data_IF_436498519056
#
_entry.id   IF_436498519056
#
_cell.length_a   1.000
_cell.length_b   1.000
_cell.length_c   1.000
_cell.angle_alpha   90.00
_cell.angle_beta   90.00
_cell.angle_gamma   90.00
#
_symmetry.space_group_name_H-M   'P 1'
#
loop_
_entity.id
_entity.type
_entity.pdbx_description
1 polymer ?
#
# COMPACT_ATOMS: atom_id res chain seq x y z
N UNK A 1 14.94 4.02 -8.85
CA UNK A 1 14.93 2.60 -8.24
C UNK A 1 13.83 1.67 -9.06
N UNK A 2 14.00 -0.09 -8.97
CA UNK A 2 13.42 -0.71 -9.27
C UNK A 2 12.69 -1.30 -8.25
N UNK A 3 11.58 -1.32 -8.58
CA UNK A 3 10.09 -2.03 -7.88
C UNK A 3 10.72 -3.15 -7.43
N UNK A 4 10.29 -3.81 -6.33
CA UNK A 4 10.68 -4.89 -5.69
C UNK A 4 9.17 -5.46 -5.15
N UNK A 5 9.11 -6.95 -5.91
CA UNK A 5 8.00 -7.58 -5.89
C UNK A 5 8.01 -9.15 -5.17
N UNK A 6 6.95 -9.09 -4.51
CA UNK A 6 6.74 -10.50 -4.06
C UNK A 6 5.68 -11.07 -4.42
N UNK A 7 5.62 -12.30 -4.46
CA UNK A 7 4.23 -13.10 -3.94
C UNK A 7 2.93 -12.26 -3.35
N UNK A 8 2.09 -12.52 -3.95
CA UNK A 8 0.62 -11.75 -3.13
C UNK A 8 0.53 -10.28 -3.13
N UNK A 9 1.46 -9.62 -3.70
CA UNK A 9 1.77 -7.81 -4.09
C UNK A 9 0.63 -7.88 -4.95
N UNK A 10 -0.45 -6.64 -4.96
CA UNK A 10 -0.89 -6.36 -6.16
C UNK A 10 -0.13 -4.80 -6.98
N UNK A 11 -0.88 -5.35 -8.01
CA UNK A 11 0.00 -4.87 -9.28
C UNK A 11 -1.09 -4.22 -10.71
N UNK A 12 -0.79 -3.59 -11.19
CA UNK A 12 -1.46 -2.72 -12.43
C UNK A 12 -0.81 -3.51 -13.85
N UNK A 13 -1.78 -4.39 -14.51
CA UNK A 13 -0.90 -4.48 -15.43
C UNK A 13 -1.92 -4.01 -17.31
N UNK A 14 -1.34 -3.06 -18.26
CA UNK A 14 -1.90 -2.68 -18.93
C UNK A 14 -3.81 -1.83 -18.39
N UNK A 15 -3.65 -1.58 -17.26
CA UNK A 15 -4.64 -0.93 -16.78
C UNK A 15 -5.86 -1.55 -15.32
N UNK A 16 -5.16 -2.93 -15.46
CA UNK A 16 -5.95 -3.93 -15.10
C UNK A 16 -5.27 -4.57 -13.85
N UNK A 17 -5.96 -4.54 -12.67
CA UNK A 17 -5.54 -5.21 -11.22
C UNK A 17 -5.27 -6.60 -11.67
N UNK A 18 -3.77 -7.06 -10.56
CA UNK A 18 -3.33 -8.56 -10.90
C UNK A 18 -2.75 -8.22 -9.52
N UNK A 19 -2.46 -9.63 -9.32
CA UNK A 19 -1.54 -10.40 -8.02
C UNK A 19 -0.65 -11.26 -8.33
N UNK A 20 0.72 -10.95 -7.84
CA UNK A 20 2.17 -11.48 -8.39
C UNK A 20 1.40 -12.93 -7.25
N UNK A 21 1.75 -14.09 -8.28
CA UNK A 21 1.11 -14.96 -7.82
C UNK A 21 3.02 -16.03 -7.76
N UNK A 22 3.95 -15.87 -8.41
CA UNK A 22 5.22 -16.11 -8.66
C UNK A 22 6.03 -15.53 -9.18
N UNK A 23 7.39 -15.46 -9.13
CA UNK A 23 8.35 -14.52 -9.22
C UNK A 23 9.61 -15.47 -9.97
N UNK A 24 10.21 -15.77 -10.88
CA UNK A 24 11.22 -16.69 -11.96
C UNK A 24 12.40 -15.84 -11.55
N UNK A 25 13.10 -16.52 -10.69
CA UNK A 25 14.71 -16.09 -10.55
C UNK A 25 15.43 -15.77 -11.98
N UNK A 26 15.51 -17.13 -12.91
CA UNK A 26 16.15 -16.76 -13.67
C UNK A 26 15.50 -16.24 -15.19
N UNK A 27 14.75 -15.81 -15.14
CA UNK A 27 14.05 -15.11 -16.44
C UNK A 27 13.87 -13.86 -15.93
N UNK A 28 13.04 -13.51 -14.91
CA UNK A 28 13.22 -12.19 -14.44
C UNK A 28 11.54 -12.01 -14.70
N UNK A 29 10.90 -12.87 -15.20
CA UNK A 29 9.24 -12.76 -15.48
C UNK A 29 8.84 -13.11 -14.09
N UNK A 30 7.40 -12.44 -13.77
CA UNK A 30 6.33 -12.70 -12.94
C UNK A 30 5.06 -13.52 -13.24
N UNK A 31 4.87 -14.44 -12.39
CA UNK A 31 3.72 -14.92 -12.93
C UNK A 31 2.60 -14.24 -12.29
N UNK A 32 1.38 -13.43 -13.01
CA UNK A 32 0.53 -12.70 -12.18
C UNK A 32 -0.87 -13.02 -12.68
N UNK A 33 -1.89 -12.81 -11.62
CA UNK A 33 -3.52 -13.75 -11.60
C UNK A 33 -4.28 -12.41 -11.74
N UNK A 34 -4.36 -12.46 -13.13
CA UNK A 34 -5.38 -11.11 -13.47
C UNK A 34 -6.68 -11.33 -13.19
N UNK A 35 -7.11 -10.30 -12.52
CA UNK A 35 -9.11 -9.63 -12.74
C UNK A 35 -9.57 -9.76 -13.50
N UNK A 36 -11.04 -9.89 -13.93
CA UNK A 36 -11.80 -9.63 -15.16
C UNK A 36 -11.46 -9.49 -16.41
N UNK A 37 -11.03 -10.31 -16.62
CA UNK A 37 -11.58 -11.43 -16.72
C UNK A 37 -10.16 -12.50 -15.86
N UNK A 38 -10.76 -13.19 -15.03
CA UNK A 38 -9.57 -14.18 -14.53
C UNK A 38 -9.01 -15.12 -15.50
N UNK A 39 -7.29 -14.31 -15.10
CA UNK A 39 -6.28 -15.21 -15.98
C UNK A 39 -5.08 -15.23 -15.40
N UNK A 40 -4.20 -16.52 -15.55
CA UNK A 40 -2.81 -16.13 -15.70
C UNK A 40 -2.03 -15.36 -16.89
N UNK A 41 -1.75 -14.50 -16.45
CA UNK A 41 -0.49 -13.96 -17.49
C UNK A 41 0.99 -13.51 -16.92
N UNK A 42 2.29 -14.31 -17.72
CA UNK A 42 3.34 -14.12 -17.66
C UNK A 42 4.18 -12.77 -18.30
N UNK A 43 4.29 -11.95 -17.22
CA UNK A 43 4.56 -10.52 -16.95
C UNK A 43 5.84 -10.20 -17.05
N UNK A 44 7.02 -9.12 -17.36
CA UNK A 44 8.29 -8.50 -17.27
C UNK A 44 7.87 -7.86 -16.28
N UNK A 45 9.12 -7.20 -15.36
CA UNK A 45 8.90 -6.26 -14.80
C UNK A 45 8.38 -4.61 -15.06
N UNK A 46 8.91 -4.57 -16.44
CA UNK A 46 8.19 -3.48 -16.62
C UNK A 46 6.69 -3.62 -17.51
N UNK A 47 6.18 -4.67 -17.69
CA UNK A 47 4.47 -4.56 -17.30
C UNK A 47 3.90 -4.48 -16.39
N UNK A 48 4.58 -4.29 -14.96
CA UNK A 48 4.09 -4.41 -13.97
C UNK A 48 4.27 -2.45 -13.53
N UNK A 49 2.57 -2.07 -13.26
CA UNK A 49 2.77 -0.85 -12.46
C UNK A 49 2.35 -0.85 -10.98
N UNK A 50 3.32 -0.22 -10.26
CA UNK A 50 2.74 0.01 -8.89
C UNK A 50 1.45 0.84 -8.70
N UNK A 51 0.57 0.31 -7.57
CA UNK A 51 -0.49 1.37 -7.93
C UNK A 51 -0.53 2.17 -6.37
N UNK A 52 -0.79 3.31 -6.60
CA UNK A 52 -0.14 4.02 -5.59
C UNK A 52 -1.17 4.34 -4.56
N UNK A 53 -0.83 4.43 -3.52
CA UNK A 53 -2.04 4.77 -2.15
C UNK A 53 -2.95 5.85 -1.99
N UNK A 54 -4.42 5.84 -2.30
CA UNK A 54 -5.31 6.58 -1.98
C UNK A 54 -5.60 6.25 -0.78
N UNK A 55 -6.48 7.48 -0.33
CA UNK A 55 -7.76 7.56 0.73
C UNK A 55 -8.66 6.37 0.63
N UNK A 56 -9.11 6.38 -1.04
CA UNK A 56 -10.33 5.20 -0.87
C UNK A 56 -9.59 4.05 -0.93
N UNK A 57 -8.49 3.75 -1.36
CA UNK A 57 -7.71 2.43 -1.43
C UNK A 57 -7.82 1.85 0.13
N UNK A 58 -7.03 2.74 1.31
CA UNK A 58 -7.29 2.41 2.66
C UNK A 58 -8.46 2.57 3.39
N UNK A 59 -9.63 3.03 2.50
CA UNK A 59 -11.29 3.44 3.57
C UNK A 59 -11.38 1.52 2.73
N UNK A 60 -11.53 1.36 1.49
CA UNK A 60 -11.92 0.24 0.90
C UNK A 60 -11.05 -1.60 1.57
N UNK A 61 -10.16 -1.07 2.95
CA UNK A 61 -9.47 -1.84 3.55
C UNK A 61 -9.26 -1.95 4.47
N UNK A 62 -10.70 -1.19 4.92
CA UNK A 62 -11.10 -0.82 6.74
C UNK A 62 -10.62 -0.14 7.40
N UNK A 63 -9.48 0.59 6.80
CA UNK A 63 -8.69 1.58 7.62
C UNK A 63 -9.98 2.63 7.72
N UNK A 64 -10.12 4.12 8.89
CA UNK A 64 -11.14 5.18 9.00
C UNK A 64 -10.48 6.38 8.94
N UNK A 65 -11.03 6.79 8.42
CA UNK A 65 -10.96 8.64 8.82
C UNK A 65 -10.67 9.05 9.91
N UNK A 66 -9.74 9.25 10.11
CA UNK A 66 -9.91 10.32 11.61
C UNK A 66 -10.36 12.13 11.36
N UNK A 67 -9.03 12.68 10.84
CA UNK A 67 -9.28 13.88 10.40
C UNK A 67 -8.86 14.10 9.32
N UNK A 68 -9.39 15.29 8.45
CA UNK A 68 -8.74 15.90 7.65
C UNK A 68 -7.84 17.36 8.15
N UNK A 69 -6.55 17.69 7.50
CA UNK A 69 -5.83 19.03 8.20
C UNK A 69 -5.89 19.62 6.40
N UNK A 70 -7.32 20.39 6.42
CA UNK A 70 -7.01 21.37 4.93
C UNK A 70 -6.20 22.25 4.81
N UNK A 71 -5.70 22.80 6.04
CA UNK A 71 -4.72 23.91 5.55
C UNK A 71 -3.59 23.47 5.65
N UNK A 72 -3.47 22.23 5.80
CA UNK A 72 -1.73 21.64 5.45
C UNK A 72 -1.75 20.07 4.09
N UNK A 73 -3.12 20.06 3.57
CA UNK A 73 -3.40 19.14 2.79
C UNK A 73 -3.32 17.69 3.21
N UNK A 74 -3.39 17.86 4.89
CA UNK A 74 -3.22 16.06 5.42
C UNK A 74 -4.28 15.44 5.76
N UNK A 75 -4.32 14.10 5.66
CA UNK A 75 -5.44 13.33 5.85
C UNK A 75 -5.42 12.03 6.83
N UNK A 76 -5.75 12.03 7.58
CA UNK A 76 -5.22 11.41 9.00
C UNK A 76 -6.50 9.68 8.84
N UNK A 77 -5.60 8.72 9.16
CA UNK A 77 -6.62 7.17 9.12
C UNK A 77 -6.24 6.38 9.90
N UNK A 78 -6.72 5.56 10.41
CA UNK A 78 -6.30 4.48 11.50
C UNK A 78 -6.65 3.53 10.66
N UNK A 79 -6.23 1.97 11.16
CA UNK A 79 -7.03 0.57 11.43
C UNK A 79 -6.17 -0.04 12.56
N UNK A 80 -6.99 -0.76 13.29
CA UNK A 80 -6.86 -1.24 14.68
C UNK A 80 -6.65 -2.71 13.93
N UNK A 81 -5.40 -3.43 14.24
CA UNK A 81 -4.85 -4.46 13.46
C UNK A 81 -4.59 -5.81 14.94
N UNK A 82 -5.17 -6.81 14.52
CA UNK A 82 -5.12 -7.13 16.19
C UNK A 82 -3.86 -7.34 16.78
N UNK A 83 -2.76 -6.90 15.84
CA UNK A 83 -1.36 -7.12 16.65
C UNK A 83 -0.73 -5.16 17.15
N UNK A 84 -1.34 -4.67 16.06
CA UNK A 84 -1.22 -3.27 16.47
C UNK A 84 -2.49 -2.27 15.38
N UNK A 85 -2.02 -1.19 16.37
CA UNK A 85 -2.42 -0.32 15.68
C UNK A 85 -2.08 1.00 14.93
N UNK A 86 -2.67 0.96 13.75
CA UNK A 86 -1.24 1.52 12.83
C UNK A 86 -2.02 2.91 12.11
N UNK A 87 -1.50 4.03 12.02
CA UNK A 87 -1.88 5.30 11.45
C UNK A 87 -1.28 5.62 10.14
N UNK A 88 -1.58 6.09 9.54
CA UNK A 88 -1.66 6.89 8.19
C UNK A 88 -1.63 8.15 7.60
N UNK A 89 -0.67 9.14 7.82
CA UNK A 89 -0.91 10.03 6.85
C UNK A 89 -0.89 10.51 5.62
N UNK A 90 -1.33 10.60 5.25
CA UNK A 90 -1.19 11.53 3.78
C UNK A 90 -1.13 12.53 3.63
N UNK A 91 -0.02 13.42 3.10
CA UNK A 91 0.25 14.20 2.97
C UNK A 91 0.51 14.91 1.62
N UNK A 92 0.26 16.17 1.26
CA UNK A 92 0.15 16.56 -0.17
C UNK A 92 0.87 17.80 -0.23
N UNK A 93 2.45 17.56 -1.11
CA UNK A 93 2.96 18.64 -0.73
C UNK A 93 2.51 20.17 -1.91
N UNK A 94 2.83 21.06 -1.50
CA UNK A 94 2.07 22.51 -1.89
C UNK A 94 3.10 23.13 -3.39
N UNK A 95 4.19 22.58 -3.36
CA UNK A 95 4.74 23.24 -4.29
C UNK A 95 5.16 22.03 -5.55
N UNK A 96 4.39 20.84 -5.74
CA UNK A 96 5.01 19.79 -6.59
C UNK A 96 3.79 18.77 -6.20
N UNK A 97 3.01 17.55 -7.01
CA UNK A 97 2.16 17.17 -6.94
C UNK A 97 2.42 15.94 -6.44
N UNK A 98 3.79 15.67 -5.43
CA UNK A 98 4.45 14.58 -4.68
C UNK A 98 3.25 14.35 -3.63
N UNK A 99 2.73 13.49 -3.62
CA UNK A 99 2.38 12.62 -2.23
C UNK A 99 3.16 12.10 -1.46
N UNK A 100 2.97 12.60 0.06
CA UNK A 100 4.13 11.44 0.90
C UNK A 100 2.60 10.47 1.99
N UNK A 101 3.21 9.60 1.80
CA UNK A 101 2.14 8.49 2.72
C UNK A 101 3.15 8.02 3.94
N UNK A 102 3.15 8.40 5.34
CA UNK A 102 3.82 8.31 6.11
C UNK A 102 2.89 7.29 7.34
N UNK A 103 3.55 6.05 7.56
CA UNK A 103 2.82 5.07 8.25
C UNK A 103 3.11 4.67 10.00
N UNK A 104 2.78 4.83 11.00
CA UNK A 104 3.04 5.05 12.31
C UNK A 104 2.55 3.73 13.17
N UNK A 105 2.70 3.46 13.93
CA UNK A 105 2.36 2.69 14.92
C UNK A 105 1.92 3.28 16.35
N UNK A 106 1.15 2.66 17.03
CA UNK A 106 0.71 3.61 18.29
C UNK A 106 -0.35 3.25 18.98
N UNK A 107 -0.80 3.29 20.61
CA UNK A 107 -1.59 3.20 20.79
C UNK A 107 -3.38 3.42 20.34
N UNK A 108 -4.36 2.10 20.83
CA UNK A 108 -5.34 2.50 20.12
C UNK A 108 -6.06 4.10 19.79
N UNK A 109 -5.46 4.94 21.24
CA UNK A 109 -5.91 6.02 21.34
C UNK A 109 -4.85 7.18 20.91
N UNK A 110 -5.10 7.73 19.87
CA UNK A 110 -4.99 8.83 19.38
C UNK A 110 -4.04 9.78 19.67
N UNK A 111 -2.71 9.55 20.34
CA UNK A 111 -1.62 10.63 20.86
C UNK A 111 -0.92 10.66 20.40
N UNK A 112 -0.26 11.89 19.60
CA UNK A 112 1.04 12.02 18.69
C UNK A 112 3.00 11.57 19.26
N UNK A 113 2.46 11.92 20.74
CA UNK A 113 3.61 12.03 21.45
C UNK A 113 3.92 10.15 21.43
N UNK A 114 2.92 10.01 21.25
CA UNK A 114 3.19 7.94 21.57
C UNK A 114 2.95 7.23 20.21
N UNK A 115 3.45 8.50 19.53
CA UNK A 115 3.25 7.15 17.88
C UNK A 115 4.90 6.93 17.49
N UNK A 116 4.82 5.98 16.67
CA UNK A 116 6.38 5.50 16.12
C UNK A 116 6.43 5.59 14.68
N UNK A 117 6.70 6.07 14.08
CA UNK A 117 6.85 6.12 12.75
C UNK A 117 7.51 5.02 12.40
N UNK A 118 7.49 4.31 11.17
CA UNK A 118 8.00 2.82 11.15
C UNK A 118 8.16 3.57 9.53
N UNK A 119 7.54 3.35 8.41
CA UNK A 119 7.54 3.86 7.10
C UNK A 119 7.29 4.93 6.13
N UNK A 120 7.65 5.64 4.94
CA UNK A 120 7.05 6.19 4.28
C UNK A 120 6.72 5.29 3.27
N UNK A 121 5.25 5.24 2.44
CA UNK A 121 5.17 4.64 1.54
C UNK A 121 4.30 4.93 0.93
N UNK A 122 4.73 4.29 -0.78
CA UNK A 122 3.69 5.60 -1.44
C UNK A 122 3.18 4.45 -2.44
N UNK A 123 3.24 3.07 -2.59
CA UNK A 123 2.42 1.98 -3.26
C UNK A 123 1.56 1.35 -2.18
N UNK A 124 0.60 0.67 -2.96
CA UNK A 124 -0.07 -0.24 -2.38
C UNK A 124 1.20 -1.90 -1.91
N UNK A 125 1.71 -2.21 -2.77
CA UNK A 125 2.98 -3.36 -2.56
C UNK A 125 3.62 -3.26 -1.39
N UNK A 126 4.16 -1.85 -1.24
CA UNK A 126 5.68 -1.49 -0.15
C UNK A 126 4.49 -1.40 1.12
N UNK A 127 3.05 -1.11 1.58
CA UNK A 127 2.34 -1.14 2.44
C UNK A 127 2.40 -2.68 2.58
N UNK A 128 1.79 -3.51 1.98
CA UNK A 128 1.55 -4.87 1.51
C UNK A 128 2.74 -5.43 2.21
N UNK A 129 4.07 -4.74 2.05
CA UNK A 129 5.58 -5.54 2.91
C UNK A 129 5.87 -5.15 3.82
N UNK A 130 5.22 -4.05 4.20
CA UNK A 130 5.60 -3.47 5.66
C UNK A 130 4.59 -4.32 6.59
N UNK A 131 3.14 -4.72 5.94
CA UNK A 131 2.43 -5.19 6.91
C UNK A 131 2.48 -6.73 7.21
N UNK A 132 3.28 -7.33 6.18
CA UNK A 132 3.79 -8.51 5.95
C UNK A 132 4.75 -8.68 7.33
N UNK A 133 5.72 -7.92 6.82
CA UNK A 133 6.66 -7.69 7.93
C UNK A 133 6.79 -7.51 9.71
N UNK A 134 5.36 -6.97 10.13
CA UNK A 134 4.63 -6.60 11.01
C UNK A 134 3.72 -7.66 11.40
N UNK A 135 3.51 -9.10 10.69
CA UNK A 135 2.79 -10.42 10.74
C UNK A 135 1.46 -10.25 10.61
N UNK A 136 1.12 -9.52 10.01
CA UNK A 136 -0.32 -8.93 9.39
C UNK A 136 -0.98 -9.31 8.09
N UNK A 137 -1.98 -9.75 8.12
CA UNK A 137 -2.88 -10.41 6.48
C UNK A 137 -2.32 -8.86 5.56
N UNK A 138 -1.56 -9.47 4.55
CA UNK A 138 -1.17 -8.51 3.58
C UNK A 138 -2.46 -8.48 2.42
N UNK A 139 -3.34 -9.43 2.52
CA UNK A 139 -4.45 -9.48 1.35
C UNK A 139 -5.06 -7.89 1.41
N UNK A 140 -5.62 -7.04 0.04
CA UNK A 140 -5.85 -6.05 -0.07
C UNK A 140 -7.07 -6.03 -1.22
N UNK A 141 -8.03 -5.41 -1.08
CA UNK A 141 -9.29 -4.90 -2.00
C UNK A 141 -8.60 -3.85 -2.62
N UNK A 142 -8.87 -4.13 -4.22
CA UNK A 142 -8.91 -2.42 -4.90
C UNK A 142 -10.12 -2.23 -5.81
#
# INVERSE_FOLDING_TARGET
MKNIYIPYDVVKVDGRIGRIMDSREYSHDYIVLMTDPLEYKTCEEEDLEPIPITQDVLEKNGWEKLSDYIEVNTHLLCRDFDVATLYCEIYQHKNDDKISTLIYKGPEDYESKDLVFLKDVSNVHELQHLLFGLGIDTDMIL
#
